data_IF_099670830880
#
_entry.id   IF_099670830880
#
_cell.length_a   1.000
_cell.length_b   1.000
_cell.length_c   1.000
_cell.angle_alpha   90.00
_cell.angle_beta   90.00
_cell.angle_gamma   90.00
#
_symmetry.space_group_name_H-M   'P 1'
#
loop_
_entity.id
_entity.type
_entity.pdbx_description
1 polymer ?
#
# COMPACT_ATOMS: atom_id res chain seq x y z
N UNK A 1 5.04 34.06 -6.39
CA UNK A 1 3.45 33.98 -6.48
C UNK A 1 2.70 34.21 -5.09
N UNK A 2 1.50 34.72 -5.18
CA UNK A 2 -0.06 34.81 -4.34
C UNK A 2 -0.42 33.28 -4.11
N UNK A 3 -0.25 33.08 -2.91
CA UNK A 3 -1.38 32.52 -2.71
C UNK A 3 -2.28 31.83 -3.37
N UNK A 4 -3.09 33.11 -3.59
CA UNK A 4 -4.53 32.47 -4.42
C UNK A 4 -3.92 32.31 -6.08
N UNK A 5 -2.69 32.63 -6.63
CA UNK A 5 -1.93 31.60 -7.99
C UNK A 5 -2.37 30.81 -7.96
N UNK A 6 -1.59 30.28 -6.59
CA UNK A 6 -1.53 28.65 -6.34
C UNK A 6 -2.43 28.22 -6.48
N UNK A 7 -3.33 28.45 -6.04
CA UNK A 7 -5.05 27.74 -5.59
C UNK A 7 -5.48 27.44 -6.73
N UNK A 8 -5.36 28.47 -7.95
CA UNK A 8 -5.73 28.34 -9.32
C UNK A 8 -5.35 26.90 -10.02
N UNK A 9 -3.98 27.18 -9.73
CA UNK A 9 -3.49 26.15 -10.38
C UNK A 9 -3.48 25.07 -10.21
N UNK A 10 -4.02 24.40 -8.57
CA UNK A 10 -4.35 23.42 -8.15
C UNK A 10 -5.72 22.83 -8.68
N UNK A 11 -6.31 23.76 -8.60
CA UNK A 11 -7.86 23.55 -8.82
C UNK A 11 -7.66 23.12 -10.45
N UNK A 12 -6.70 23.63 -11.05
CA UNK A 12 -7.74 23.21 -12.82
C UNK A 12 -6.43 21.94 -12.60
N UNK A 13 -5.77 21.59 -11.90
CA UNK A 13 -4.83 19.65 -11.69
C UNK A 13 -5.61 19.00 -10.97
N UNK A 14 -6.94 19.28 -10.58
CA UNK A 14 -7.95 18.87 -9.70
C UNK A 14 -7.36 16.99 -9.50
N UNK A 15 -6.62 16.44 -8.70
CA UNK A 15 -6.46 14.88 -8.35
C UNK A 15 -7.04 15.14 -7.03
N UNK A 16 -8.73 13.68 -7.18
CA UNK A 16 -9.38 13.40 -6.43
C UNK A 16 -8.55 12.97 -4.81
N UNK A 17 -9.21 13.72 -4.18
CA UNK A 17 -8.15 13.65 -2.64
C UNK A 17 -9.29 12.40 -2.18
N UNK A 18 -8.17 11.19 -1.67
CA UNK A 18 -8.47 10.23 -1.46
C UNK A 18 -9.45 10.59 0.52
N UNK A 19 -10.78 9.55 0.79
CA UNK A 19 -11.32 10.42 2.17
C UNK A 19 -10.84 9.28 3.16
N UNK A 20 -10.19 8.71 3.13
CA UNK A 20 -8.53 8.03 3.85
C UNK A 20 -7.65 7.10 3.35
N UNK A 21 -7.72 6.35 4.25
CA UNK A 21 -5.79 5.37 3.94
C UNK A 21 -6.14 4.44 4.85
N UNK A 22 -5.63 3.04 4.15
CA UNK A 22 -5.25 1.79 5.35
C UNK A 22 -4.36 0.85 4.87
N UNK A 23 -3.68 0.13 5.49
CA UNK A 23 -2.32 -0.34 5.35
C UNK A 23 -2.85 -1.88 5.28
N UNK A 24 -2.80 -1.98 3.60
CA UNK A 24 -2.84 -3.76 3.22
C UNK A 24 -1.78 -4.16 2.95
N UNK A 25 -2.00 -5.78 3.99
CA UNK A 25 -0.71 -6.48 3.99
C UNK A 25 -1.60 -7.60 3.99
N UNK A 26 -0.19 -9.40 3.86
CA UNK A 26 -0.81 -10.40 3.87
C UNK A 26 -0.42 -10.89 5.22
N UNK A 27 -0.88 -11.67 5.73
CA UNK A 27 -0.67 -12.68 6.94
C UNK A 27 -0.52 -13.87 6.71
N UNK A 28 0.91 -14.75 7.27
CA UNK A 28 1.08 -16.17 7.01
C UNK A 28 -0.01 -16.16 8.16
N UNK A 29 -1.16 -17.18 8.27
CA UNK A 29 -1.67 -17.81 8.94
C UNK A 29 -1.32 -19.33 8.86
N UNK A 30 -1.77 -20.33 9.91
CA UNK A 30 -1.12 -22.05 9.89
C UNK A 30 -1.76 -22.82 8.85
N UNK A 31 -2.93 -21.98 8.01
CA UNK A 31 -3.62 -22.66 6.82
C UNK A 31 -3.10 -22.33 5.42
N UNK A 32 -2.21 -21.16 4.94
CA UNK A 32 -1.67 -20.52 4.55
C UNK A 32 -1.26 -18.99 4.88
N UNK A 33 -1.80 -18.29 3.60
CA UNK A 33 -1.79 -16.28 3.44
C UNK A 33 -2.78 -16.09 3.45
N UNK A 34 -3.51 -14.85 4.53
CA UNK A 34 -4.80 -14.37 3.88
C UNK A 34 -4.03 -12.77 3.78
N UNK A 35 -5.10 -12.44 3.01
CA UNK A 35 -4.84 -10.62 2.76
C UNK A 35 -5.85 -10.30 4.61
N UNK A 36 -5.04 -9.06 4.56
CA UNK A 36 -5.61 -8.06 5.90
C UNK A 36 -5.63 -6.87 5.67
N UNK A 37 -5.89 -5.82 6.85
CA UNK A 37 -6.51 -4.58 6.00
C UNK A 37 -6.65 -3.76 7.65
N UNK A 38 -5.62 -2.67 7.88
CA UNK A 38 -5.37 -1.70 8.98
C UNK A 38 -5.52 -0.17 9.00
N UNK A 39 -6.62 0.57 9.79
CA UNK A 39 -7.85 -0.46 10.19
C UNK A 39 -8.68 -1.24 9.54
N UNK A 40 -9.28 -2.24 9.58
CA UNK A 40 -10.29 -2.72 9.32
C UNK A 40 -11.80 -2.16 8.36
N UNK A 41 -12.38 -3.00 7.55
CA UNK A 41 -12.93 -2.27 6.88
C UNK A 41 -14.24 -1.47 7.88
N UNK A 42 -14.59 -2.16 8.61
CA UNK A 42 -15.65 -1.49 9.17
C UNK A 42 -15.57 -0.48 10.60
N UNK A 43 -14.30 -0.43 10.72
CA UNK A 43 -13.14 1.03 11.08
C UNK A 43 -13.07 2.51 10.68
N UNK A 44 -13.06 3.54 10.71
CA UNK A 44 -12.93 4.48 10.21
C UNK A 44 -11.56 4.28 9.23
N UNK A 45 -11.15 4.87 8.41
CA UNK A 45 -9.15 5.08 7.61
C UNK A 45 -8.62 5.98 8.51
N UNK A 46 -7.49 5.89 8.31
CA UNK A 46 -6.74 7.10 8.35
C UNK A 46 -6.72 8.10 7.70
N UNK A 47 -6.82 9.10 8.40
CA UNK A 47 -6.89 10.43 7.59
C UNK A 47 -5.83 10.90 6.65
N UNK A 48 -5.12 10.62 7.39
CA UNK A 48 -3.22 11.18 6.39
C UNK A 48 -2.29 9.60 6.00
N UNK A 49 -2.06 10.23 4.62
CA UNK A 49 -1.21 9.30 4.06
C UNK A 49 0.06 9.00 4.41
N UNK A 50 0.98 10.41 5.15
CA UNK A 50 2.05 10.02 6.35
C UNK A 50 1.87 9.36 7.29
N UNK A 51 0.50 9.38 7.87
CA UNK A 51 0.28 8.44 9.04
C UNK A 51 0.05 6.90 8.86
N UNK A 52 -0.43 6.78 8.05
CA UNK A 52 -0.58 5.42 7.36
C UNK A 52 0.64 5.05 6.80
N UNK A 53 1.71 5.76 6.26
CA UNK A 53 3.00 4.70 5.73
C UNK A 53 3.61 5.01 6.87
N UNK A 54 4.23 5.75 7.99
CA UNK A 54 4.34 5.19 8.94
C UNK A 54 3.86 4.35 9.78
N UNK A 55 2.52 3.96 9.98
CA UNK A 55 2.16 2.77 10.76
C UNK A 55 2.71 1.74 9.89
N UNK A 56 2.35 1.11 8.44
CA UNK A 56 2.45 0.57 7.75
C UNK A 56 4.57 -0.11 7.98
N UNK A 57 5.39 1.02 7.93
CA UNK A 57 6.72 1.02 8.09
C UNK A 57 7.05 0.52 10.05
N UNK A 58 6.13 0.63 11.00
CA UNK A 58 6.13 0.12 12.16
C UNK A 58 5.74 -1.20 12.43
N UNK A 59 4.91 -1.56 11.40
CA UNK A 59 4.03 -2.85 11.46
C UNK A 59 5.39 -3.76 11.12
N UNK A 60 5.78 -3.55 9.65
CA UNK A 60 7.15 -4.18 8.96
C UNK A 60 7.74 -4.71 10.30
N UNK A 61 8.72 -3.46 10.71
CA UNK A 61 9.57 -3.09 11.63
C UNK A 61 9.21 -4.23 12.70
N UNK A 62 7.96 -4.54 13.56
CA UNK A 62 7.59 -4.94 14.57
C UNK A 62 7.30 -6.43 13.96
N UNK A 63 7.24 -6.81 12.67
CA UNK A 63 6.82 -8.35 12.40
C UNK A 63 8.09 -8.89 11.47
N UNK A 64 9.39 -8.24 11.66
CA UNK A 64 10.05 -8.86 10.93
C UNK A 64 11.08 -10.05 11.19
N UNK A 65 11.15 -10.02 11.91
CA UNK A 65 12.07 -11.41 12.93
C UNK A 65 10.45 -12.34 12.46
N UNK A 66 9.36 -12.45 12.70
CA UNK A 66 8.44 -13.68 11.92
C UNK A 66 8.23 -13.72 10.79
N UNK A 67 8.56 -12.46 10.33
CA UNK A 67 8.66 -12.94 8.87
C UNK A 67 10.23 -13.68 8.09
N UNK A 68 10.93 -13.78 8.99
CA UNK A 68 12.08 -14.27 8.50
C UNK A 68 12.28 -15.47 8.56
N UNK A 69 11.43 -16.28 9.78
CA UNK A 69 11.27 -17.33 9.99
C UNK A 69 9.74 -18.19 9.43
N UNK A 70 9.45 -17.38 9.01
CA UNK A 70 7.78 -18.00 7.75
C UNK A 70 6.58 -17.88 9.38
N UNK A 71 6.81 -17.99 10.47
CA UNK A 71 6.04 -17.61 11.49
C UNK A 71 4.45 -17.68 11.14
N UNK A 72 3.50 -18.06 11.82
CA UNK A 72 2.03 -17.33 11.96
C UNK A 72 2.73 -15.99 12.77
N UNK A 73 1.89 -15.27 12.37
CA UNK A 73 1.60 -13.79 12.42
C UNK A 73 2.35 -12.79 12.08
N UNK A 74 3.58 -13.76 11.04
CA UNK A 74 4.16 -12.89 10.20
C UNK A 74 3.69 -12.17 8.90
N UNK A 75 4.10 -10.78 8.33
CA UNK A 75 3.13 -9.87 7.47
C UNK A 75 4.44 -9.62 6.38
N UNK A 76 3.69 -9.87 4.93
CA UNK A 76 3.97 -9.61 4.34
C UNK A 76 3.69 -8.68 3.43
N UNK A 77 3.88 -8.17 2.00
CA UNK A 77 3.71 -6.94 1.04
C UNK A 77 2.73 -5.98 1.40
N UNK A 78 3.55 -5.31 2.49
CA UNK A 78 2.53 -4.57 3.39
C UNK A 78 2.44 -2.94 2.36
N UNK A 79 1.31 -2.28 2.04
CA UNK A 79 1.03 -1.59 1.22
C UNK A 79 0.14 -0.32 2.07
N UNK A 80 0.38 0.81 1.65
CA UNK A 80 -0.84 1.68 1.85
C UNK A 80 -1.81 2.01 0.48
N UNK A 81 -3.10 2.03 0.97
CA UNK A 81 -4.33 2.27 0.26
C UNK A 81 -5.72 3.12 0.23
N UNK A 82 -5.98 3.39 -0.75
CA UNK A 82 -6.83 4.98 -0.68
C UNK A 82 -8.10 3.98 -0.05
N UNK A 83 -9.61 4.70 -0.13
CA UNK A 83 -10.72 4.11 -0.19
C UNK A 83 -11.10 3.47 -1.16
N UNK A 84 -10.35 3.29 -2.02
CA UNK A 84 -11.55 2.51 -2.99
C UNK A 84 -10.10 0.69 -3.14
N UNK A 85 -9.12 0.91 -2.18
CA UNK A 85 -8.28 -0.18 -2.31
C UNK A 85 -7.56 -0.14 -3.18
N UNK A 86 -6.83 0.88 -3.92
CA UNK A 86 -5.74 1.10 -4.79
C UNK A 86 -4.76 1.56 -4.08
N UNK A 87 -3.63 0.93 -4.82
CA UNK A 87 -2.45 1.53 -4.11
C UNK A 87 -1.89 3.00 -3.77
N UNK A 88 -1.46 3.08 -3.03
CA UNK A 88 -1.36 4.96 -2.91
C UNK A 88 0.44 4.94 -3.02
N UNK A 89 0.57 5.91 -3.55
CA UNK A 89 2.05 6.62 -3.30
C UNK A 89 2.59 7.15 -1.94
N UNK A 90 4.30 6.70 -1.87
CA UNK A 90 4.92 6.77 -0.50
C UNK A 90 4.90 8.27 -0.85
N UNK A 91 4.76 9.36 0.40
CA UNK A 91 4.80 10.76 0.85
C UNK A 91 6.40 11.26 0.38
N UNK A 92 7.17 10.08 0.75
CA UNK A 92 8.63 10.61 0.63
C UNK A 92 9.27 10.28 -0.91
N UNK A 93 9.10 9.77 -1.92
CA UNK A 93 9.72 9.54 -3.03
C UNK A 93 8.67 9.88 -4.02
N UNK A 94 7.16 9.91 -4.12
CA UNK A 94 6.20 9.51 -4.72
C UNK A 94 5.80 8.12 -6.01
N UNK A 95 7.08 7.51 -5.25
CA UNK A 95 6.64 6.18 -5.79
C UNK A 95 5.53 5.14 -5.08
N UNK A 96 5.42 3.96 -5.95
CA UNK A 96 4.84 2.80 -5.22
C UNK A 96 5.92 2.05 -4.32
N UNK A 97 5.25 1.96 -2.72
CA UNK A 97 6.31 1.20 -2.18
C UNK A 97 5.65 -0.31 -1.08
N UNK A 98 6.06 -1.05 -0.99
CA UNK A 98 5.70 -2.62 -0.22
C UNK A 98 6.96 -2.88 0.28
N UNK A 99 6.72 -2.89 1.75
CA UNK A 99 7.43 -3.77 2.72
C UNK A 99 7.52 -4.87 2.66
N UNK A 100 8.34 -5.65 2.92
CA UNK A 100 8.69 -7.26 2.76
C UNK A 100 7.88 -7.63 1.56
N UNK A 101 8.57 -7.69 0.88
CA UNK A 101 7.82 -8.25 -0.33
C UNK A 101 8.05 -9.56 -0.35
N UNK A 102 7.06 -10.66 -1.29
CA UNK A 102 7.50 -11.87 -0.96
C UNK A 102 6.60 -12.34 -2.21
N UNK A 103 6.94 -13.22 -2.85
CA UNK A 103 6.40 -13.70 -3.98
C UNK A 103 5.37 -14.53 -3.43
N UNK A 104 4.54 -14.62 -3.48
CA UNK A 104 3.49 -15.74 -3.77
C UNK A 104 2.97 -16.64 -4.52
N UNK A 105 2.83 -17.64 -4.41
CA UNK A 105 2.92 -18.11 -5.98
C UNK A 105 1.03 -18.17 -6.40
N UNK A 106 0.53 -17.40 -6.93
CA UNK A 106 -0.86 -16.57 -7.26
C UNK A 106 -0.99 -15.69 -7.76
N UNK A 107 0.26 -14.61 -8.38
CA UNK A 107 0.39 -13.44 -9.15
C UNK A 107 0.92 -13.66 -10.39
N UNK A 108 0.09 -14.67 -11.28
CA UNK A 108 0.79 -14.93 -12.59
C UNK A 108 0.28 -13.30 -12.88
N UNK A 109 1.36 -12.48 -13.10
CA UNK A 109 1.49 -11.39 -13.99
C UNK A 109 0.98 -12.05 -15.55
N UNK A 110 0.41 -11.84 -16.34
CA UNK A 110 0.21 -11.90 -17.36
C UNK A 110 1.43 -11.62 -18.43
N UNK A 111 1.97 -12.70 -18.61
CA UNK A 111 3.03 -12.31 -19.71
C UNK A 111 3.01 -11.54 -21.20
N UNK A 112 3.78 -9.99 -20.91
CA UNK A 112 3.40 -8.73 -21.43
C UNK A 112 4.04 -9.73 -22.78
N UNK A 113 3.51 -10.29 -23.99
CA UNK A 113 3.92 -10.62 -24.94
C UNK A 113 4.53 -9.54 -25.27
N UNK A 114 5.39 -10.05 -26.13
CA UNK A 114 6.69 -9.34 -27.18
C UNK A 114 5.83 -9.28 -28.11
N UNK A 115 5.83 -7.99 -28.66
CA UNK A 115 4.87 -7.80 -30.28
C UNK A 115 6.38 -7.91 -31.17
N UNK A 116 6.63 -8.92 -31.52
CA UNK A 116 7.58 -9.64 -32.47
C UNK A 116 6.78 -9.16 -33.78
N UNK A 117 7.31 -7.56 -34.31
CA UNK A 117 6.53 -7.01 -35.25
C UNK A 117 8.09 -7.45 -36.32
N UNK A 118 7.79 -7.56 -37.75
CA UNK A 118 8.72 -8.45 -38.57
C UNK A 118 9.12 -7.26 -39.72
#
# INVERSE_FOLDING_TARGET
MKIADGLKIIENGWIRKPKGFRVKFQKQVETGIEDGYSPPAEVAPLNSDVTAWRYAWKLWQATRTAAENGAPGALYNITVVDDESHPFRFYGTGEFETYNPKRISGDEVPAMEADDEK
#
